data_IF_662128804916
#
_entry.id   IF_662128804916
#
_cell.length_a   1.000
_cell.length_b   1.000
_cell.length_c   1.000
_cell.angle_alpha   90.00
_cell.angle_beta   90.00
_cell.angle_gamma   90.00
#
_symmetry.space_group_name_H-M   'P 1'
#
loop_
_entity.id
_entity.type
_entity.pdbx_description
1 polymer ?
#
# COMPACT_ATOMS: atom_id res chain seq x y z
N UNK A 1 8.12 8.16 -2.12
CA UNK A 1 7.85 8.85 -0.42
C UNK A 1 7.66 6.74 -0.13
N UNK A 2 7.51 5.85 -0.68
CA UNK A 2 7.11 4.69 0.38
C UNK A 2 8.29 3.75 0.30
N UNK A 3 9.47 3.97 -0.81
CA UNK A 3 10.42 3.08 -1.08
C UNK A 3 11.71 3.36 0.28
N UNK A 4 11.33 4.58 1.05
CA UNK A 4 12.50 4.64 1.82
C UNK A 4 11.75 4.67 3.49
N UNK A 5 10.88 3.96 3.49
CA UNK A 5 9.56 4.05 4.63
C UNK A 5 10.63 3.57 6.50
N UNK A 6 11.84 2.58 5.75
CA UNK A 6 12.61 2.20 6.76
C UNK A 6 13.44 3.20 7.21
N UNK A 7 13.69 3.80 6.63
CA UNK A 7 15.01 5.37 7.12
C UNK A 7 14.30 6.21 7.46
N UNK A 8 12.91 6.32 7.89
CA UNK A 8 12.01 7.09 8.19
C UNK A 8 11.98 7.24 9.10
N UNK A 9 11.64 5.48 9.61
CA UNK A 9 11.29 4.88 11.02
C UNK A 9 12.85 4.87 11.68
N UNK A 10 13.94 5.09 10.76
CA UNK A 10 15.85 4.86 11.64
C UNK A 10 15.70 6.06 12.19
N UNK A 11 15.05 7.25 11.24
CA UNK A 11 14.87 9.28 11.77
C UNK A 11 14.28 8.87 12.95
N UNK A 12 13.13 8.88 13.26
CA UNK A 12 12.29 8.46 14.22
C UNK A 12 13.03 7.94 15.52
N UNK A 13 13.44 6.15 15.14
CA UNK A 13 13.65 5.76 16.52
C UNK A 13 15.26 6.61 16.71
N UNK A 14 15.81 6.87 16.05
CA UNK A 14 17.42 7.48 16.32
C UNK A 14 17.00 9.11 17.33
N UNK A 15 16.03 9.61 17.07
CA UNK A 15 15.42 10.76 17.96
C UNK A 15 15.09 10.16 19.09
N UNK A 16 14.29 8.82 19.15
CA UNK A 16 13.69 8.81 20.24
C UNK A 16 14.41 7.50 21.21
N UNK A 17 15.79 7.42 20.85
CA UNK A 17 16.72 6.53 21.35
C UNK A 17 16.60 5.83 22.83
N UNK A 18 16.94 7.40 23.59
CA UNK A 18 16.23 7.27 25.18
C UNK A 18 15.42 7.08 25.47
N UNK A 19 14.25 7.20 25.05
CA UNK A 19 13.06 7.01 25.76
C UNK A 19 12.36 5.41 25.12
N UNK A 20 13.30 4.81 24.01
CA UNK A 20 12.79 3.43 23.69
C UNK A 20 13.87 2.60 24.13
N UNK A 21 14.71 2.96 25.04
CA UNK A 21 16.03 2.19 25.35
C UNK A 21 16.95 1.41 24.63
N UNK A 22 16.96 2.15 23.40
CA UNK A 22 17.97 2.02 22.32
C UNK A 22 19.35 2.58 22.41
N UNK A 23 19.59 3.17 23.15
CA UNK A 23 21.17 3.93 23.57
C UNK A 23 22.23 2.87 23.42
N UNK A 24 22.23 1.65 23.36
CA UNK A 24 22.75 0.38 23.31
C UNK A 24 23.07 0.41 21.75
N UNK A 25 22.20 0.07 21.12
CA UNK A 25 22.61 0.55 19.37
C UNK A 25 22.96 1.38 18.58
N UNK A 26 22.97 2.59 19.64
CA UNK A 26 23.39 3.92 18.17
C UNK A 26 24.42 4.38 18.64
N UNK A 27 25.03 4.34 17.32
CA UNK A 27 26.91 4.27 17.54
C UNK A 27 27.26 3.18 17.50
N UNK A 28 26.84 2.21 17.81
CA UNK A 28 27.34 1.02 17.57
C UNK A 28 27.28 -0.07 15.91
N UNK A 29 28.48 0.08 15.06
CA UNK A 29 28.00 -0.07 13.72
C UNK A 29 27.34 -1.31 13.45
N UNK A 30 27.42 -2.49 13.97
CA UNK A 30 27.18 -4.00 14.14
C UNK A 30 25.82 -3.93 14.64
N UNK A 31 25.22 -3.26 15.59
CA UNK A 31 23.70 -3.36 15.53
C UNK A 31 23.04 -2.10 15.13
N UNK A 32 23.28 -1.01 14.91
CA UNK A 32 22.83 -0.27 13.63
C UNK A 32 22.74 -1.27 12.32
N UNK A 33 23.75 -2.29 11.80
CA UNK A 33 23.28 -3.19 10.78
C UNK A 33 22.28 -3.98 11.28
N UNK A 34 22.30 -4.69 12.11
CA UNK A 34 21.22 -5.83 12.58
C UNK A 34 19.88 -4.93 12.85
N UNK A 35 19.68 -3.92 13.53
CA UNK A 35 18.57 -3.49 13.28
C UNK A 35 17.80 -2.41 11.98
N UNK A 36 18.82 -1.87 11.31
CA UNK A 36 18.43 -1.89 9.86
C UNK A 36 17.57 -3.17 8.99
N UNK A 37 18.21 -4.24 9.30
CA UNK A 37 17.91 -5.60 8.58
C UNK A 37 16.45 -5.88 9.03
N UNK A 38 15.93 -5.60 10.42
CA UNK A 38 15.58 -5.83 11.12
C UNK A 38 14.39 -4.77 10.40
N UNK A 39 14.07 -3.54 10.40
CA UNK A 39 13.49 -2.72 10.11
C UNK A 39 13.36 -2.72 9.04
N UNK A 40 13.70 -2.68 7.44
CA UNK A 40 13.80 -3.05 6.65
C UNK A 40 12.68 -4.12 6.26
N UNK A 41 12.77 -5.27 6.71
CA UNK A 41 11.95 -6.66 6.66
C UNK A 41 10.37 -6.24 7.30
N UNK A 42 10.84 -5.74 8.42
CA UNK A 42 9.14 -4.99 8.73
C UNK A 42 8.51 -4.06 8.12
N UNK A 43 9.10 -3.24 7.56
CA UNK A 43 8.52 -2.20 6.80
C UNK A 43 8.30 -2.97 5.18
N UNK A 44 8.62 -4.01 4.95
CA UNK A 44 8.15 -4.76 3.79
C UNK A 44 7.32 -5.31 3.97
N UNK A 45 7.22 -5.89 4.99
CA UNK A 45 5.43 -6.90 5.62
C UNK A 45 4.87 -5.63 5.59
N UNK A 46 4.58 -4.59 6.27
CA UNK A 46 3.71 -3.74 6.49
C UNK A 46 3.16 -3.28 5.03
N UNK A 47 4.00 -2.76 4.24
CA UNK A 47 3.53 -2.05 3.20
C UNK A 47 2.88 -3.64 2.24
N UNK A 48 3.40 -5.05 2.25
CA UNK A 48 2.54 -5.77 1.29
C UNK A 48 1.43 -6.12 1.80
N UNK A 49 1.03 -5.79 3.59
CA UNK A 49 -0.31 -6.03 4.21
C UNK A 49 -1.04 -5.00 3.69
N UNK A 50 -0.80 -3.42 4.05
CA UNK A 50 -1.08 -2.41 3.26
C UNK A 50 -1.94 -2.72 1.56
N UNK A 51 -0.94 -3.22 0.83
CA UNK A 51 -1.06 -3.41 -0.31
C UNK A 51 -2.53 -4.38 -0.68
N UNK A 52 -2.10 -5.28 0.37
CA UNK A 52 -3.48 -6.56 0.19
C UNK A 52 -5.02 -5.61 0.72
N UNK A 53 -4.65 -4.60 1.98
CA UNK A 53 -5.60 -4.26 2.58
C UNK A 53 -6.69 -3.16 1.53
N UNK A 54 -5.76 -3.03 -0.11
CA UNK A 54 -6.23 -1.89 -0.82
C UNK A 54 -6.50 -3.10 -1.59
N UNK A 55 -6.04 -4.06 -2.10
CA UNK A 55 -6.31 -5.17 -2.92
C UNK A 55 -7.92 -5.64 -2.88
N UNK A 56 -8.33 -5.90 -1.51
CA UNK A 56 -9.38 -7.03 -0.93
C UNK A 56 -10.36 -5.51 -0.65
N UNK A 57 -10.00 -4.39 -1.13
CA UNK A 57 -11.07 -3.50 -0.68
C UNK A 57 -12.04 -3.21 -2.13
N UNK A 58 -11.08 -3.69 -3.02
CA UNK A 58 -11.93 -3.04 -4.42
C UNK A 58 -12.19 -5.12 -4.96
N UNK A 59 -12.04 -5.99 -4.38
CA UNK A 59 -11.91 -7.13 -4.80
C UNK A 59 -13.94 -7.27 -4.81
N UNK A 60 -14.32 -7.83 -5.78
CA UNK A 60 -15.52 -8.25 -6.07
C UNK A 60 -16.36 -9.09 -4.81
N UNK A 61 -15.57 -9.72 -4.25
CA UNK A 61 -15.78 -10.97 -2.91
C UNK A 61 -16.15 -10.02 -1.90
N UNK A 62 -15.05 -8.90 -1.56
CA UNK A 62 -14.76 -8.28 -0.24
C UNK A 62 -15.11 -6.80 -0.51
N UNK A 63 -15.35 -6.47 -1.21
CA UNK A 63 -16.22 -4.26 -1.44
C UNK A 63 -16.69 -3.90 -0.52
N UNK A 64 -15.49 -3.22 0.13
CA UNK A 64 -16.26 -2.07 1.42
C UNK A 64 -16.14 -1.14 0.96
N UNK A 65 -17.46 -0.13 1.37
CA UNK A 65 -17.66 1.38 1.37
C UNK A 65 -16.23 2.29 1.75
N UNK A 66 -16.22 3.19 1.03
CA UNK A 66 -14.93 4.18 1.12
C UNK A 66 -14.77 4.13 2.68
N UNK A 67 -15.84 5.09 3.14
CA UNK A 67 -15.34 5.12 4.55
C UNK A 67 -15.42 3.87 5.59
N UNK A 68 -15.97 2.57 5.16
CA UNK A 68 -15.57 1.65 6.13
C UNK A 68 -13.56 1.47 5.69
N UNK A 69 -13.54 1.07 4.58
CA UNK A 69 -12.10 0.65 3.88
C UNK A 69 -11.23 1.98 4.60
N UNK A 70 -11.45 3.08 4.57
CA UNK A 70 -10.94 4.07 5.63
C UNK A 70 -10.43 4.07 6.48
N UNK A 71 -11.59 3.90 7.99
CA UNK A 71 -12.03 3.61 8.85
C UNK A 71 -10.48 2.42 9.45
N UNK A 72 -10.83 1.08 8.50
CA UNK A 72 -10.16 -0.08 8.83
C UNK A 72 -8.75 -0.10 8.67
N UNK A 73 -8.21 1.28 7.45
CA UNK A 73 -7.07 1.11 7.33
C UNK A 73 -6.55 2.29 8.56
N UNK A 74 -7.26 3.35 8.92
CA UNK A 74 -6.46 4.34 9.63
C UNK A 74 -6.56 3.42 11.52
N UNK A 75 -7.49 2.55 11.64
CA UNK A 75 -7.31 1.64 13.07
C UNK A 75 -6.22 0.45 12.67
N UNK A 76 -5.66 0.16 11.93
CA UNK A 76 -4.48 -0.73 11.40
C UNK A 76 -3.07 0.07 11.26
N UNK A 77 -3.23 1.55 10.25
CA UNK A 77 -1.87 2.32 10.20
C UNK A 77 -2.09 3.44 10.62
N UNK A 78 -2.81 4.10 11.04
CA UNK A 78 -2.79 5.43 11.77
C UNK A 78 -1.53 5.45 12.81
N UNK A 79 -0.81 6.01 13.38
CA UNK A 79 -0.28 6.63 14.76
C UNK A 79 -1.34 6.82 15.86
N UNK A 80 -1.95 6.71 16.96
CA UNK A 80 -2.45 6.09 17.72
C UNK A 80 -3.51 6.19 17.71
N UNK A 81 -4.42 5.57 16.43
CA UNK A 81 -5.48 4.69 16.42
C UNK A 81 -6.73 5.51 15.71
N UNK A 82 -8.08 5.29 15.56
CA UNK A 82 -9.10 6.00 15.26
C UNK A 82 -9.60 6.85 16.64
N UNK A 83 -8.88 7.38 17.45
CA UNK A 83 -9.58 7.90 18.44
C UNK A 83 -9.90 9.37 17.86
N UNK A 84 -11.16 10.03 17.85
CA UNK A 84 -11.56 10.76 17.29
C UNK A 84 -12.09 10.97 15.51
N UNK A 85 -12.16 12.32 15.35
CA UNK A 85 -13.10 12.12 13.61
C UNK A 85 -11.66 11.83 12.98
N UNK A 86 -12.10 11.54 11.48
CA UNK A 86 -11.20 11.21 10.84
C UNK A 86 -10.62 12.12 10.31
N UNK A 87 -9.75 12.54 9.68
CA UNK A 87 -9.67 13.51 9.18
C UNK A 87 -10.05 13.38 7.44
N UNK A 88 -10.77 14.37 6.73
CA UNK A 88 -11.33 14.36 5.13
C UNK A 88 -9.97 13.98 4.47
N UNK A 89 -8.83 14.40 4.96
CA UNK A 89 -7.19 13.94 4.26
C UNK A 89 -6.94 12.39 3.80
N UNK A 90 -7.22 12.34 5.23
CA UNK A 90 -7.05 10.75 5.42
C UNK A 90 -8.25 10.02 4.24
N UNK A 91 -9.13 10.32 4.30
CA UNK A 91 -10.27 9.67 3.82
C UNK A 91 -9.66 9.72 1.88
N UNK A 92 -9.35 11.14 1.74
CA UNK A 92 -8.55 11.20 0.19
C UNK A 92 -7.58 10.51 -0.18
N UNK A 93 -6.92 10.57 0.79
CA UNK A 93 -5.54 9.41 0.34
C UNK A 93 -6.17 7.76 0.46
N UNK A 94 -6.63 7.75 0.98
CA UNK A 94 -7.48 5.98 0.99
C UNK A 94 -8.20 6.09 -0.68
N UNK A 95 -9.39 7.11 -0.41
CA UNK A 95 -9.70 7.18 -2.12
C UNK A 95 -8.89 6.79 -3.72
N UNK A 96 -7.44 7.90 -3.39
CA UNK A 96 -6.68 8.03 -4.54
C UNK A 96 -5.62 6.83 -4.46
N UNK A 97 -5.80 6.25 -3.65
CA UNK A 97 -4.84 4.57 -3.76
C UNK A 97 -5.74 3.91 -3.87
N UNK A 98 -7.36 3.60 -3.82
CA UNK A 98 -8.10 3.01 -4.26
C UNK A 98 -8.39 2.80 -5.94
N UNK A 99 -8.41 4.11 -5.96
CA UNK A 99 -8.95 4.37 -7.35
C UNK A 99 -7.48 3.81 -8.58
N UNK A 100 -6.56 4.53 -7.75
CA UNK A 100 -5.21 3.88 -8.44
C UNK A 100 -4.99 2.49 -8.19
N UNK A 101 -5.17 1.88 -7.53
CA UNK A 101 -5.24 0.09 -7.58
C UNK A 101 -6.62 -0.21 -8.28
N UNK A 102 -7.45 0.07 -8.56
CA UNK A 102 -8.42 -0.49 -9.23
C UNK A 102 -8.11 0.06 -10.92
N UNK A 103 -7.81 0.86 -11.20
CA UNK A 103 -6.72 1.36 -12.36
C UNK A 103 -5.69 0.54 -12.88
N UNK A 104 -5.15 -0.13 -11.66
CA UNK A 104 -4.55 -0.78 -12.52
C UNK A 104 -3.92 -2.25 -11.83
N UNK A 105 -4.99 -3.20 -12.05
CA UNK A 105 -5.24 -4.49 -11.13
C UNK A 105 -3.69 -5.41 -11.25
N UNK A 106 -3.13 -5.48 -12.38
CA UNK A 106 -2.03 -6.57 -12.91
C UNK A 106 -1.12 -5.90 -11.58
N UNK A 107 -0.66 -4.83 -11.08
CA UNK A 107 0.21 -4.81 -9.82
C UNK A 107 -0.77 -5.30 -8.50
N UNK A 108 -1.34 -5.58 -8.53
CA UNK A 108 -2.00 -6.31 -7.15
C UNK A 108 -2.11 -7.52 -6.96
N UNK A 109 -2.01 -8.24 -7.95
CA UNK A 109 -2.28 -9.93 -7.87
C UNK A 109 -0.57 -10.30 -8.25
N UNK A 110 0.13 -9.26 -8.40
CA UNK A 110 2.06 -9.81 -8.43
C UNK A 110 2.22 -10.21 -6.80
N UNK A 111 2.35 -10.99 -6.46
CA UNK A 111 2.88 -11.14 -5.14
C UNK A 111 4.89 -10.71 -5.21
N UNK A 112 4.78 -9.36 -3.99
CA UNK A 112 5.66 -9.15 -4.16
C UNK A 112 6.97 -9.54 -3.68
N UNK A 113 7.58 -10.63 -3.99
CA UNK A 113 8.91 -12.33 -3.29
C UNK A 113 9.31 -10.85 -2.57
N UNK A 114 8.86 -11.45 -1.04
CA UNK A 114 9.67 -10.79 -0.14
C UNK A 114 10.95 -11.69 0.11
N UNK A 115 11.98 -10.43 -0.12
CA UNK A 115 13.40 -10.83 -0.28
C UNK A 115 13.70 -11.39 0.40
N UNK A 116 14.20 -13.03 0.40
CA UNK A 116 15.17 -13.76 1.35
C UNK A 116 16.38 -12.88 1.00
N UNK A 117 16.59 -12.08 1.99
CA UNK A 117 18.02 -11.56 2.10
C UNK A 117 18.76 -13.47 2.75
N UNK A 118 19.43 -13.62 1.73
CA UNK A 118 20.53 -14.59 2.00
C UNK A 118 21.53 -14.29 3.05
N UNK A 119 21.24 -13.91 4.21
CA UNK A 119 22.38 -13.96 5.83
C UNK A 119 21.84 -14.90 7.02
N UNK A 120 21.12 -15.93 6.64
CA UNK A 120 21.35 -16.87 8.24
C UNK A 120 22.08 -17.90 7.54
N UNK A 121 22.91 -18.20 7.51
CA UNK A 121 23.38 -20.00 7.69
C UNK A 121 22.52 -20.72 8.99
N UNK A 122 21.71 -21.35 8.35
CA UNK A 122 20.80 -22.24 9.42
C UNK A 122 21.09 -23.52 8.47
N UNK A 123 21.66 -24.32 8.88
CA UNK A 123 21.93 -25.78 9.02
C UNK A 123 20.92 -26.49 9.06
N UNK A 124 19.79 -26.08 8.56
CA UNK A 124 18.71 -27.18 8.45
C UNK A 124 17.91 -27.39 6.68
N UNK A 125 18.34 -28.90 6.30
CA UNK A 125 17.59 -29.46 5.46
C UNK A 125 16.20 -28.29 5.03
N UNK A 126 16.05 -27.67 3.74
CA UNK A 126 14.96 -27.63 3.13
C UNK A 126 13.85 -28.71 2.59
N UNK A 127 12.64 -28.42 3.77
CA UNK A 127 11.48 -29.51 3.52
C UNK A 127 10.79 -29.02 2.03
N UNK A 128 11.15 -29.89 1.20
CA UNK A 128 10.06 -29.92 -0.34
C UNK A 128 9.17 -29.56 -0.69
N UNK A 129 8.50 -28.02 -0.60
CA UNK A 129 7.20 -27.46 -1.03
C UNK A 129 7.43 -27.30 -2.46
N UNK A 130 5.76 -28.06 -2.55
CA UNK A 130 5.74 -28.11 -4.16
C UNK A 130 5.43 -27.08 -5.09
N UNK A 131 6.19 -27.14 -6.02
CA UNK A 131 6.12 -25.43 -6.95
C UNK A 131 4.82 -26.26 -7.78
N UNK A 132 3.95 -25.21 -8.02
CA UNK A 132 3.16 -25.01 -8.98
C UNK A 132 3.33 -24.18 -9.64
N UNK A 133 3.53 -24.41 -11.04
CA UNK A 133 4.03 -24.27 -12.28
C UNK A 133 3.76 -22.93 -13.09
N UNK A 134 3.48 -21.80 -12.67
CA UNK A 134 2.79 -20.63 -13.30
C UNK A 134 3.12 -19.67 -12.59
N UNK A 135 4.53 -18.65 -12.15
CA UNK A 135 5.11 -17.76 -11.88
C UNK A 135 6.21 -17.20 -12.37
N UNK A 136 6.34 -16.31 -13.55
CA UNK A 136 7.70 -15.84 -13.57
C UNK A 136 8.21 -15.25 -12.51
N UNK A 137 9.52 -15.86 -11.93
CA UNK A 137 10.06 -15.53 -10.59
C UNK A 137 11.03 -14.95 -11.03
N UNK A 138 11.22 -13.88 -11.65
CA UNK A 138 11.94 -12.80 -11.57
C UNK A 138 12.04 -11.45 -10.71
N UNK A 139 13.00 -11.03 -10.01
CA UNK A 139 12.82 -10.18 -9.39
C UNK A 139 12.09 -8.54 -9.95
N UNK A 140 11.34 -8.29 -9.62
CA UNK A 140 10.64 -7.28 -9.91
C UNK A 140 11.16 -5.94 -10.32
N UNK A 141 11.31 -5.42 -11.44
CA UNK A 141 12.47 -4.07 -11.37
C UNK A 141 12.25 -3.07 -10.25
N UNK A 142 13.33 -2.24 -9.96
CA UNK A 142 12.93 -1.12 -8.80
C UNK A 142 12.19 -0.44 -9.54
N UNK A 143 11.19 0.02 -8.97
CA UNK A 143 9.88 1.31 -9.87
C UNK A 143 8.92 0.53 -10.57
N UNK A 144 8.88 -0.73 -10.81
CA UNK A 144 8.17 -1.42 -11.90
C UNK A 144 6.55 -2.04 -10.43
N UNK A 145 7.19 -2.24 -9.37
CA UNK A 145 6.77 -2.69 -8.16
C UNK A 145 5.29 -2.02 -8.19
N UNK A 146 4.26 -2.46 -7.30
CA UNK A 146 2.99 -1.62 -6.96
C UNK A 146 3.44 0.04 -6.34
N UNK A 147 4.10 -0.39 -5.05
CA UNK A 147 4.00 1.21 -5.03
C UNK A 147 5.36 1.80 -4.99
N UNK A 148 6.57 1.65 -6.75
CA UNK A 148 7.09 2.35 -7.10
C UNK A 148 6.55 2.94 -8.13
N UNK A 149 5.22 2.83 -8.26
CA UNK A 149 4.08 2.85 -9.28
C UNK A 149 3.47 3.90 -9.29
N UNK A 150 2.91 3.79 -7.56
CA UNK A 150 1.99 4.59 -6.69
C UNK A 150 2.88 6.12 -6.96
N UNK A 151 4.21 5.82 -6.66
CA UNK A 151 4.97 7.08 -6.22
C UNK A 151 5.50 7.48 -6.78
N UNK A 152 5.38 7.01 -8.34
CA UNK A 152 5.54 7.98 -9.94
C UNK A 152 4.34 8.16 -9.97
N UNK A 153 2.91 7.67 -9.69
CA UNK A 153 1.89 9.12 -10.02
C UNK A 153 1.61 9.80 -9.32
N UNK A 154 1.81 9.67 -7.99
CA UNK A 154 1.62 10.87 -6.74
C UNK A 154 2.83 12.26 -7.42
N UNK A 155 4.20 11.57 -7.56
CA UNK A 155 4.61 12.66 -8.09
C UNK A 155 4.24 13.28 -9.24
N UNK A 156 3.76 12.33 -10.56
CA UNK A 156 3.23 13.22 -11.49
C UNK A 156 1.38 14.03 -11.16
N UNK A 157 0.84 13.94 -10.21
CA UNK A 157 0.03 14.41 -9.71
C UNK A 157 0.05 15.83 -8.93
N UNK A 158 1.19 15.27 -8.28
CA UNK A 158 1.98 16.92 -7.63
C UNK A 158 2.56 18.02 -8.36
N UNK A 159 3.10 17.42 -9.36
CA UNK A 159 3.44 17.94 -10.36
C UNK A 159 2.91 18.85 -11.49
N UNK A 160 1.44 18.28 -11.51
CA UNK A 160 0.28 18.93 -12.27
C UNK A 160 -0.43 20.08 -11.35
N UNK A 161 -0.60 19.33 -10.10
CA UNK A 161 -1.35 20.22 -9.10
C UNK A 161 -1.61 20.73 -8.14
N UNK A 162 -0.28 20.81 -7.37
CA UNK A 162 1.02 21.55 -6.42
C UNK A 162 1.17 20.33 -5.08
N UNK A 163 1.90 20.77 -4.50
CA UNK A 163 1.68 19.92 -3.02
C UNK A 163 0.61 19.68 -1.98
N UNK A 164 -0.42 20.76 -2.24
CA UNK A 164 -1.58 21.45 -1.39
C UNK A 164 -2.51 20.78 -1.86
N UNK A 165 -3.29 19.81 -1.51
CA UNK A 165 -4.56 19.01 -1.59
C UNK A 165 -5.84 19.56 -1.49
N UNK A 166 -5.44 21.30 -0.24
CA UNK A 166 -6.56 22.15 -0.62
C UNK A 166 -6.45 22.64 -1.98
N UNK A 167 -5.44 23.14 -2.26
CA UNK A 167 -5.96 23.90 -3.48
C UNK A 167 -6.55 23.38 -4.76
N UNK A 168 -7.74 24.54 -5.15
CA UNK A 168 -8.72 24.77 -6.13
C UNK A 168 -8.62 23.69 -7.30
N UNK A 169 -6.89 23.29 -7.51
CA UNK A 169 -6.46 22.25 -8.71
C UNK A 169 -6.72 20.96 -8.25
N UNK A 170 -6.75 20.63 -7.00
CA UNK A 170 -6.97 19.29 -6.79
C UNK A 170 -8.52 18.89 -6.72
N UNK A 171 -9.46 19.69 -6.38
CA UNK A 171 -10.66 19.73 -5.85
C UNK A 171 -11.40 18.98 -6.83
N UNK A 172 -11.18 19.79 -8.34
CA UNK A 172 -12.30 18.50 -9.08
C UNK A 172 -11.81 17.42 -9.59
N UNK A 173 -10.77 17.15 -9.40
CA UNK A 173 -9.77 15.36 -9.60
C UNK A 173 -10.25 14.76 -8.08
N UNK A 174 -10.23 15.11 -7.20
CA UNK A 174 -10.30 14.30 -5.69
C UNK A 174 -12.47 14.54 -6.16
N UNK A 175 -13.38 15.88 -6.43
CA UNK A 175 -14.34 14.92 -6.59
C UNK A 175 -14.95 14.59 -6.98
N UNK A 176 -13.86 14.53 -8.46
CA UNK A 176 -14.35 13.16 -9.88
C UNK A 176 -13.78 11.92 -8.94
N UNK A 177 -12.81 11.75 -8.21
CA UNK A 177 -12.72 10.32 -7.39
C UNK A 177 -13.90 9.75 -6.32
N UNK A 178 -13.98 10.80 -5.52
CA UNK A 178 -15.12 10.14 -5.07
C UNK A 178 -16.47 9.85 -5.44
N UNK A 179 -16.98 10.99 -6.40
CA UNK A 179 -18.00 10.50 -7.12
C UNK A 179 -17.82 9.02 -7.70
N UNK A 180 -16.58 8.93 -8.54
CA UNK A 180 -16.21 7.21 -9.13
C UNK A 180 -16.53 6.63 -7.87
N UNK A 181 -16.06 6.41 -7.29
CA UNK A 181 -15.56 5.55 -5.88
C UNK A 181 -17.28 5.13 -5.66
N UNK A 182 -17.98 6.31 -5.08
CA UNK A 182 -19.05 6.22 -4.51
C UNK A 182 -20.11 5.25 -5.54
N UNK A 183 -19.86 5.55 -6.88
CA UNK A 183 -21.02 4.69 -8.02
C UNK A 183 -19.86 3.45 -7.89
N UNK A 184 -19.00 3.41 -7.74
CA UNK A 184 -18.79 2.06 -8.22
C UNK A 184 -18.98 1.00 -6.80
N UNK A 185 -19.11 2.03 -5.60
CA UNK A 185 -19.22 0.73 -4.24
C UNK A 185 -20.19 0.83 -3.08
N UNK A 186 -21.07 2.13 -3.57
CA UNK A 186 -22.00 2.70 -2.59
C UNK A 186 -23.13 1.44 -2.75
N UNK A 187 -23.97 0.81 -2.01
CA UNK A 187 -25.14 -0.38 -2.01
C UNK A 187 -23.86 -1.51 -2.52
N UNK A 188 -23.44 -2.23 -2.69
CA UNK A 188 -22.99 -3.72 -2.92
C UNK A 188 -22.32 -4.42 -1.57
N UNK A 189 -23.85 -5.09 -1.46
CA UNK A 189 -23.62 -5.77 -0.38
C UNK A 189 -22.20 -7.05 -0.97
N UNK A 190 -21.74 -7.62 -0.06
CA UNK A 190 -20.46 -8.66 0.04
C UNK A 190 -21.25 -9.63 -0.31
N UNK A 191 -20.70 -10.25 -1.35
CA UNK A 191 -21.72 -11.74 -1.84
C UNK A 191 -22.42 -11.98 -2.96
N UNK A 192 -23.32 -10.07 -3.33
CA UNK A 192 -24.03 -9.97 -4.57
C UNK A 192 -23.59 -10.61 -5.87
N UNK A 193 -24.28 -10.81 -6.42
CA UNK A 193 -23.44 -11.23 -8.29
C UNK A 193 -23.25 -9.68 -8.53
N UNK A 194 -22.14 -9.55 -9.20
CA UNK A 194 -21.32 -8.69 -9.46
C UNK A 194 -22.14 -8.05 -10.88
N UNK A 195 -22.97 -7.08 -11.63
CA UNK A 195 -23.30 -6.73 -12.77
C UNK A 195 -21.82 -6.39 -13.27
N UNK A 196 -21.64 -6.85 -13.79
CA UNK A 196 -20.39 -7.07 -15.41
C UNK A 196 -21.01 -5.66 -16.07
N UNK A 197 -20.19 -4.56 -15.76
CA UNK A 197 -21.04 -3.80 -16.86
C UNK A 197 -20.09 -4.24 -18.19
N UNK A 198 -20.59 -5.42 -19.31
CA UNK A 198 -20.42 -5.57 -20.66
C UNK A 198 -20.01 -4.22 -20.94
N UNK A 199 -19.16 -4.34 -21.43
CA UNK A 199 -18.94 -3.33 -22.35
C UNK A 199 -19.03 -3.45 -23.63
N UNK A 200 -20.58 -3.20 -23.97
CA UNK A 200 -21.37 -3.18 -25.31
C UNK A 200 -20.73 -3.02 -25.96
N UNK A 201 -19.34 -3.59 -26.93
CA UNK A 201 -18.91 -2.92 -28.40
C UNK A 201 -20.46 -2.32 -28.85
N UNK A 202 -19.48 -1.21 -29.80
CA UNK A 202 -20.38 -0.45 -30.68
C UNK A 202 -20.94 -0.92 -32.07
N UNK A 203 -22.18 -1.92 -32.03
CA UNK A 203 -21.87 -2.48 -33.76
C UNK A 203 -22.16 -1.24 -34.45
N UNK A 204 -21.30 -1.55 -35.34
CA UNK A 204 -21.18 -0.13 -36.23
C UNK A 204 -22.50 -0.36 -37.48
N UNK A 205 -23.13 0.81 -38.12
CA UNK A 205 -24.14 0.71 -38.86
C UNK A 205 -23.69 0.03 -40.01
#
# INVERSE_FOLDING_TARGET
>A
LLSTMHADVLVILKERKKQLDLDNIFGVPIRENKLTSVLKRACSSVRNAFRQDIRDSIDPASFVELDKFTYALASKYKLGGVAGELSDLFTIHAALLRQFAFDNPDLLWNDEADGKDDTETSSEPPAKKRKTATKQSGRVAAGADFWGKVDTHFKTQVAMRGRNFKDARWKPYIDRILADDASKFAGIVPGAPVRVLSLEEPTAP
#
